data_IF_586100904218
#
_entry.id   IF_586100904218
#
_cell.length_a   1.000
_cell.length_b   1.000
_cell.length_c   1.000
_cell.angle_alpha   90.00
_cell.angle_beta   90.00
_cell.angle_gamma   90.00
#
_symmetry.space_group_name_H-M   'P 1'
#
loop_
_entity.id
_entity.type
_entity.pdbx_description
1 polymer ?
#
# COMPACT_ATOMS: atom_id res chain seq x y z
N UNK A 1 7.12 -14.15 3.24
CA UNK A 1 8.65 -13.94 3.38
C UNK A 1 9.32 -13.44 3.22
N UNK A 2 9.24 -13.75 2.01
CA UNK A 2 10.30 -13.56 0.75
C UNK A 2 10.20 -11.72 0.57
N UNK A 3 9.22 -11.37 0.41
CA UNK A 3 9.39 -10.40 0.10
C UNK A 3 9.59 -8.93 1.40
N UNK A 4 9.57 -9.73 2.86
CA UNK A 4 10.59 -9.42 3.61
C UNK A 4 11.70 -9.55 4.23
N UNK A 5 11.95 -10.72 3.54
CA UNK A 5 13.52 -11.26 3.23
C UNK A 5 14.17 -10.41 2.34
N UNK A 6 13.47 -10.15 1.41
CA UNK A 6 14.21 -9.44 0.28
C UNK A 6 14.77 -7.67 1.24
N UNK A 7 13.80 -7.27 1.60
CA UNK A 7 13.80 -6.21 2.01
C UNK A 7 14.96 -5.98 3.32
N UNK A 8 15.06 -7.34 4.10
CA UNK A 8 15.73 -6.98 5.30
C UNK A 8 16.81 -7.80 5.55
N UNK A 9 17.36 -8.02 4.23
CA UNK A 9 18.60 -8.62 4.05
C UNK A 9 19.96 -7.40 4.05
N UNK A 10 19.70 -6.40 5.16
CA UNK A 10 20.10 -5.14 5.51
C UNK A 10 22.03 -5.75 6.41
N UNK A 11 22.58 -6.64 5.57
CA UNK A 11 24.11 -6.52 6.47
C UNK A 11 24.92 -5.99 5.31
N UNK A 12 24.97 -4.71 5.26
CA UNK A 12 26.16 -4.07 4.30
C UNK A 12 26.15 -2.20 5.10
N UNK A 13 27.41 -1.96 4.86
CA UNK A 13 27.67 -0.76 6.02
C UNK A 13 27.06 0.70 5.92
N UNK A 14 26.78 1.70 6.65
CA UNK A 14 26.05 2.79 6.81
C UNK A 14 26.31 3.58 5.33
N UNK A 15 26.70 3.24 4.65
CA UNK A 15 27.32 3.96 3.57
C UNK A 15 25.84 3.61 2.34
N UNK A 16 25.45 2.57 2.07
CA UNK A 16 24.15 2.03 1.75
C UNK A 16 23.16 2.57 2.54
N UNK A 17 22.74 3.01 2.88
CA UNK A 17 21.23 2.99 4.21
C UNK A 17 21.33 4.50 3.54
N UNK A 18 22.26 5.54 3.11
CA UNK A 18 21.91 7.11 3.39
C UNK A 18 20.83 7.50 1.71
N UNK A 19 21.85 6.47 0.77
CA UNK A 19 21.29 6.43 -0.81
C UNK A 19 19.97 5.46 -0.82
N UNK A 20 19.75 4.71 0.09
CA UNK A 20 18.81 3.50 -0.04
C UNK A 20 17.24 4.77 0.53
N UNK A 21 17.64 5.21 1.87
CA UNK A 21 16.75 6.33 2.28
C UNK A 21 16.71 7.61 1.55
N UNK A 22 17.27 7.95 0.49
CA UNK A 22 16.46 8.93 -0.33
C UNK A 22 15.61 8.35 -1.81
N UNK A 23 14.99 6.68 -2.21
CA UNK A 23 14.52 6.80 -3.39
C UNK A 23 13.42 6.64 -2.69
N UNK A 24 12.30 6.98 -2.88
CA UNK A 24 11.01 6.33 -2.12
C UNK A 24 10.14 5.66 -3.38
N UNK A 25 11.19 5.13 -4.06
CA UNK A 25 10.52 3.94 -4.78
C UNK A 25 11.20 2.95 -4.81
N UNK A 26 10.22 1.40 -4.47
CA UNK A 26 10.87 0.52 -5.12
C UNK A 26 10.27 -0.63 -5.94
N UNK A 27 11.07 -1.75 -6.88
CA UNK A 27 9.96 -2.99 -7.36
C UNK A 27 10.14 -3.97 -7.25
N UNK A 28 9.23 -4.97 -7.10
CA UNK A 28 9.97 -6.35 -7.58
C UNK A 28 9.22 -7.12 -8.96
N UNK A 29 10.26 -8.09 -9.60
CA UNK A 29 9.61 -8.94 -10.89
C UNK A 29 9.29 -9.79 -10.24
N UNK A 30 7.90 -9.78 -10.61
CA UNK A 30 7.02 -11.32 -10.65
C UNK A 30 7.71 -11.79 -12.02
N UNK A 31 7.85 -12.98 -11.22
CA UNK A 31 8.11 -14.24 -12.06
C UNK A 31 7.37 -15.33 -11.52
N UNK A 32 7.60 -17.03 -12.54
CA UNK A 32 7.05 -18.26 -12.21
C UNK A 32 7.52 -18.70 -10.94
N UNK A 33 8.28 -18.32 -10.77
CA UNK A 33 9.69 -18.73 -9.38
C UNK A 33 9.56 -18.48 -8.23
N UNK A 34 9.18 -17.10 -8.39
CA UNK A 34 8.70 -15.98 -6.92
C UNK A 34 7.51 -16.01 -6.72
N UNK A 35 6.17 -16.51 -7.74
CA UNK A 35 4.93 -15.84 -7.73
C UNK A 35 4.68 -17.49 -7.21
N UNK A 36 4.57 -18.63 -7.78
CA UNK A 36 3.71 -20.31 -7.18
C UNK A 36 3.44 -19.89 -5.62
N UNK A 37 4.65 -19.94 -4.59
CA UNK A 37 4.32 -19.94 -3.08
C UNK A 37 3.61 -18.34 -2.62
N UNK A 38 3.06 -18.08 -3.55
CA UNK A 38 2.65 -16.83 -2.71
C UNK A 38 0.29 -16.93 -2.87
N UNK A 39 0.47 -18.34 -3.57
CA UNK A 39 -0.72 -18.66 -3.64
C UNK A 39 -1.40 -18.30 -2.00
N UNK A 40 -2.47 -18.08 -1.79
CA UNK A 40 -3.49 -18.16 -0.43
C UNK A 40 -3.10 -16.91 0.42
N UNK A 41 -1.61 -16.12 -0.16
CA UNK A 41 -1.15 -14.99 0.50
C UNK A 41 -1.83 -13.80 0.81
N UNK A 42 -1.70 -13.63 2.03
CA UNK A 42 -2.23 -11.99 1.88
C UNK A 42 -0.90 -11.20 1.79
N UNK A 43 -0.95 -10.23 1.18
CA UNK A 43 -0.56 -8.76 0.59
C UNK A 43 -1.06 -7.57 1.33
N UNK A 44 -0.13 -7.22 2.38
CA UNK A 44 -0.89 -5.52 2.81
C UNK A 44 0.62 -4.76 2.53
N UNK A 45 -0.02 -3.57 2.28
CA UNK A 45 1.42 -2.23 2.47
C UNK A 45 0.55 -1.33 3.60
N UNK A 46 1.67 -0.83 4.15
CA UNK A 46 1.48 -0.30 5.62
C UNK A 46 1.68 1.33 5.15
N UNK A 47 3.24 1.06 4.69
CA UNK A 47 3.32 2.52 4.69
C UNK A 47 3.85 3.21 3.13
N UNK A 48 3.53 1.87 2.26
CA UNK A 48 3.20 2.20 0.55
C UNK A 48 1.98 1.89 -0.20
N UNK A 49 2.29 2.44 -1.49
CA UNK A 49 1.31 2.51 -2.04
C UNK A 49 2.02 1.74 -3.57
N UNK A 50 0.96 1.21 -4.08
CA UNK A 50 1.95 1.05 -5.83
C UNK A 50 0.67 0.60 -6.81
N UNK A 51 1.52 -0.22 -7.78
CA UNK A 51 0.80 -1.02 -8.82
C UNK A 51 1.31 -2.79 -9.20
N UNK A 52 0.17 -3.16 -9.69
CA UNK A 52 1.09 -4.32 -10.30
C UNK A 52 0.27 -4.04 -11.73
N UNK A 53 1.46 -4.35 -12.26
CA UNK A 53 1.17 -4.27 -14.17
C UNK A 53 1.69 -5.66 -14.33
N UNK A 54 0.74 -6.04 -15.09
CA UNK A 54 0.44 -7.99 -15.75
C UNK A 54 1.31 -7.53 -17.27
N UNK A 55 2.16 -8.33 -17.11
CA UNK A 55 3.21 -8.64 -18.35
C UNK A 55 2.76 -9.92 -19.48
N UNK A 56 2.40 -10.83 -18.88
CA UNK A 56 1.93 -11.98 -18.99
C UNK A 56 1.08 -13.44 -18.01
N UNK A 57 0.37 -13.84 -18.44
CA UNK A 57 -0.37 -14.69 -17.45
C UNK A 57 -1.58 -13.71 -16.74
N UNK A 58 -2.03 -14.39 -15.59
CA UNK A 58 -3.25 -14.11 -15.19
C UNK A 58 -2.84 -14.11 -13.60
N UNK A 59 -3.42 -13.31 -13.03
CA UNK A 59 -3.54 -13.59 -11.26
C UNK A 59 -5.19 -12.87 -10.92
N UNK A 60 -5.67 -13.93 -10.09
CA UNK A 60 -6.79 -13.68 -9.64
C UNK A 60 -6.73 -13.33 -8.11
N UNK A 61 -6.90 -12.22 -7.54
CA UNK A 61 -6.39 -11.31 -6.32
C UNK A 61 -8.39 -10.95 -5.45
N UNK A 62 -8.40 -11.18 -4.61
CA UNK A 62 -9.51 -10.54 -3.97
C UNK A 62 -9.11 -9.66 -3.02
N UNK A 63 -10.10 -8.05 -3.00
CA UNK A 63 -9.43 -6.83 -2.37
C UNK A 63 -10.67 -6.54 -1.96
N UNK A 64 -11.00 -6.62 -0.37
CA UNK A 64 -12.59 -5.63 0.29
C UNK A 64 -13.38 -6.91 -0.21
N UNK A 65 -13.59 -8.02 -0.01
CA UNK A 65 -14.62 -9.16 -0.28
C UNK A 65 -14.58 -9.04 -2.11
N UNK A 66 -14.12 -8.50 -3.23
CA UNK A 66 -14.26 -8.31 -4.28
C UNK A 66 -13.24 -9.21 -4.99
N UNK A 67 -13.23 -10.18 -5.88
CA UNK A 67 -12.31 -10.92 -6.96
C UNK A 67 -12.03 -9.76 -8.34
N UNK A 68 -11.05 -9.90 -8.36
CA UNK A 68 -10.23 -9.08 -9.79
C UNK A 68 -9.39 -10.45 -10.61
N UNK A 69 -9.54 -10.08 -11.67
CA UNK A 69 -8.97 -11.00 -12.64
C UNK A 69 -7.97 -9.64 -13.36
N UNK A 70 -6.77 -10.29 -13.06
CA UNK A 70 -5.41 -9.42 -13.43
C UNK A 70 -4.82 -10.39 -14.58
N UNK A 71 -5.01 -9.61 -16.30
CA UNK A 71 -4.36 -10.08 -17.38
C UNK A 71 -3.48 -9.34 -17.76
N UNK A 72 -2.17 -9.74 -18.86
CA UNK A 72 -2.12 -8.42 -19.72
C UNK A 72 -3.00 -7.96 -20.05
N UNK A 73 -2.63 -5.98 -19.85
CA UNK A 73 -4.01 -4.93 -20.48
C UNK A 73 -4.61 -4.58 -19.58
N UNK A 74 -4.46 -5.24 -18.10
CA UNK A 74 -4.77 -4.59 -17.06
C UNK A 74 -3.76 -4.31 -16.06
N UNK A 75 -4.31 -3.37 -15.01
CA UNK A 75 -3.29 -2.34 -14.14
C UNK A 75 -3.71 -2.80 -12.68
N UNK A 76 -3.70 -2.82 -11.68
CA UNK A 76 -4.34 -3.42 -10.35
C UNK A 76 -3.44 -2.11 -9.23
N UNK A 77 -4.09 -1.44 -8.82
CA UNK A 77 -3.43 0.02 -8.33
C UNK A 77 -3.78 -0.44 -6.58
N UNK A 78 -3.04 -0.94 -5.58
CA UNK A 78 -3.62 -0.91 -4.52
C UNK A 78 -2.74 -0.18 -3.41
N UNK A 79 -3.53 0.36 -2.55
CA UNK A 79 -3.41 1.63 -1.47
C UNK A 79 -3.22 1.08 -0.33
N UNK A 80 -2.55 2.08 0.55
CA UNK A 80 -2.04 1.31 1.97
C UNK A 80 -3.51 0.94 3.03
N UNK A 81 -3.18 -0.12 3.47
CA UNK A 81 -4.70 -0.51 4.25
C UNK A 81 -5.19 -1.45 3.69
N UNK A 82 -5.02 -1.55 2.13
CA UNK A 82 -5.77 -2.64 1.69
C UNK A 82 -5.03 -3.86 1.67
N UNK A 83 -6.08 -5.07 2.47
CA UNK A 83 -5.84 -6.46 2.32
C UNK A 83 -5.88 -7.28 0.70
N UNK A 84 -5.00 -7.54 0.32
CA UNK A 84 -4.98 -8.03 -1.22
C UNK A 84 -4.75 -9.31 -1.15
N UNK A 85 -5.50 -10.27 -1.36
CA UNK A 85 -5.13 -12.16 -0.59
C UNK A 85 -4.85 -12.62 -2.77
N UNK A 86 -4.01 -13.36 -2.57
CA UNK A 86 -4.02 -13.55 -3.95
C UNK A 86 -4.42 -15.44 -4.05
N UNK A 87 -5.61 -15.46 -5.06
CA UNK A 87 -6.16 -16.27 -4.56
C UNK A 87 -5.28 -17.81 -5.87
N UNK A 88 -5.18 -17.46 -7.00
CA UNK A 88 -4.82 -18.02 -8.15
C UNK A 88 -3.83 -17.20 -8.94
N UNK A 89 -2.84 -17.63 -9.30
CA UNK A 89 -1.53 -17.57 -10.11
C UNK A 89 -1.15 -18.45 -11.20
N UNK A 90 -1.62 -17.77 -12.54
CA UNK A 90 -0.85 -18.39 -13.35
C UNK A 90 0.18 -19.59 -14.02
N UNK A 91 0.67 -20.08 -14.36
CA UNK A 91 1.86 -20.83 -14.18
C UNK A 91 2.83 -19.64 -14.87
N UNK A 92 2.64 -19.07 -15.92
CA UNK A 92 3.81 -18.58 -17.04
C UNK A 92 3.18 -16.99 -16.47
N UNK A 93 2.99 -16.88 -15.13
CA UNK A 93 3.03 -15.02 -14.85
C UNK A 93 4.03 -14.21 -15.20
N UNK A 94 4.12 -13.08 -15.58
CA UNK A 94 5.24 -12.20 -15.54
C UNK A 94 4.60 -10.68 -14.81
N UNK A 95 5.44 -10.24 -14.69
CA UNK A 95 5.20 -8.43 -14.18
C UNK A 95 5.76 -8.14 -12.92
N UNK A 96 5.31 -6.62 -12.86
CA UNK A 96 6.23 -5.81 -11.53
C UNK A 96 5.18 -5.18 -10.89
N UNK A 97 5.35 -5.60 -9.84
CA UNK A 97 4.90 -4.46 -8.78
C UNK A 97 5.89 -3.54 -8.52
N UNK A 98 5.67 -1.94 -8.86
CA UNK A 98 5.90 -1.00 -8.36
C UNK A 98 5.46 -0.14 -7.34
N UNK A 99 6.08 0.52 -6.15
CA UNK A 99 5.82 0.78 -4.90
C UNK A 99 6.28 2.12 -4.64
N UNK A 100 5.59 3.03 -3.61
CA UNK A 100 5.86 4.32 -3.40
C UNK A 100 6.00 4.30 -2.29
N UNK A 101 6.50 5.27 -1.29
CA UNK A 101 6.34 5.96 -0.09
C UNK A 101 5.44 6.80 -0.04
N UNK A 102 4.57 6.32 0.94
CA UNK A 102 3.02 7.16 1.10
C UNK A 102 3.60 8.40 1.48
N UNK A 103 4.77 8.91 2.52
CA UNK A 103 4.90 10.30 2.93
C UNK A 103 5.04 10.99 1.64
N UNK A 104 6.04 10.11 0.53
CA UNK A 104 6.71 11.12 -0.39
C UNK A 104 5.38 11.53 -1.97
N UNK A 105 4.25 10.40 -2.05
CA UNK A 105 3.11 10.20 -3.01
C UNK A 105 1.70 11.06 -2.55
N UNK A 106 1.81 11.42 -1.05
CA UNK A 106 0.68 12.06 -0.93
C UNK A 106 0.42 13.28 -0.97
N UNK A 107 1.56 14.10 -0.97
CA UNK A 107 1.63 15.21 -1.28
C UNK A 107 1.66 15.57 -3.16
N UNK A 108 1.91 14.68 -3.58
CA UNK A 108 1.41 14.59 -5.13
C UNK A 108 0.07 14.63 -5.26
N UNK A 109 -0.34 13.40 -4.88
CA UNK A 109 -1.69 12.68 -5.37
C UNK A 109 -2.93 13.72 -5.03
N UNK A 110 -2.56 14.15 -3.77
CA UNK A 110 -3.52 15.47 -3.13
C UNK A 110 -3.65 17.00 -3.90
N UNK A 111 -2.55 17.01 -4.97
CA UNK A 111 -3.06 17.87 -5.65
C UNK A 111 -3.52 17.88 -6.46
N UNK A 112 -4.13 16.93 -7.52
CA UNK A 112 -5.23 16.20 -8.23
C UNK A 112 -6.18 15.41 -7.90
N UNK A 113 -6.02 14.52 -6.89
CA UNK A 113 -7.19 13.76 -6.55
C UNK A 113 -8.09 14.45 -5.43
N UNK A 114 -9.27 14.31 -5.70
CA UNK A 114 -10.25 14.78 -4.07
C UNK A 114 -10.49 13.07 -3.48
N UNK A 115 -11.42 13.54 -2.13
CA UNK A 115 -11.38 12.64 -1.28
C UNK A 115 -12.50 11.31 -1.94
N UNK A 116 -13.30 12.10 -2.67
CA UNK A 116 -14.31 10.88 -3.81
C UNK A 116 -13.51 10.55 -4.68
N UNK A 117 -12.60 11.12 -5.38
CA UNK A 117 -12.04 10.26 -6.23
C UNK A 117 -10.89 8.97 -5.89
N UNK A 118 -10.50 9.70 -4.26
CA UNK A 118 -9.34 8.21 -4.04
C UNK A 118 -10.34 7.12 -3.35
N UNK A 119 -11.39 7.18 -2.78
CA UNK A 119 -12.74 6.31 -2.41
C UNK A 119 -12.65 5.55 -3.64
N UNK A 120 -13.29 6.32 -4.61
CA UNK A 120 -13.35 5.19 -5.76
C UNK A 120 -11.88 4.64 -6.08
N UNK A 121 -10.87 5.01 -6.55
CA UNK A 121 -9.78 4.26 -6.77
C UNK A 121 -9.65 3.28 -5.78
N UNK A 122 -9.78 3.12 -4.86
CA UNK A 122 -9.50 2.14 -3.55
C UNK A 122 -10.55 1.06 -3.78
N UNK A 123 -12.09 1.55 -4.08
CA UNK A 123 -12.99 1.12 -4.24
C UNK A 123 -12.95 -0.41 -6.22
N UNK A 124 -12.25 0.70 -6.57
CA UNK A 124 -12.33 0.15 -7.91
C UNK A 124 -10.68 0.09 -8.60
N UNK A 125 -10.01 -0.71 -7.92
CA UNK A 125 -8.12 -0.80 -7.88
C UNK A 125 -7.79 -1.24 -9.27
N UNK A 126 -8.79 -1.96 -10.17
CA UNK A 126 -8.17 -2.60 -10.89
C UNK A 126 -9.03 -2.24 -12.48
N UNK A 127 -8.13 -2.06 -13.54
CA UNK A 127 -8.99 -1.41 -14.90
C UNK A 127 -8.01 -1.92 -15.90
N UNK A 128 -8.60 -1.67 -16.87
CA UNK A 128 -8.43 -2.35 -18.59
C UNK A 128 -7.75 -1.08 -19.03
N UNK A 129 -6.37 -1.30 -19.53
CA UNK A 129 -5.69 -0.56 -20.41
C UNK A 129 -5.71 -1.11 -22.11
N UNK A 130 -5.64 0.19 -22.78
CA UNK A 130 -5.31 -0.41 -24.48
C UNK A 130 -4.21 -0.59 -24.84
N UNK A 131 -3.81 -1.27 -25.76
CA UNK A 131 -2.58 -1.65 -26.21
C UNK A 131 -1.42 -0.69 -25.81
N UNK A 132 -1.80 0.46 -26.92
CA UNK A 132 -1.12 1.89 -26.58
C UNK A 132 -0.88 2.38 -25.12
N UNK A 133 -1.91 2.17 -24.43
CA UNK A 133 -1.44 3.41 -22.93
C UNK A 133 -0.24 1.59 -22.17
N UNK A 134 -0.62 0.57 -22.55
CA UNK A 134 0.19 -0.56 -21.87
C UNK A 134 1.30 -0.61 -22.54
N UNK A 135 1.65 -0.17 -23.71
CA UNK A 135 3.18 -0.32 -24.43
C UNK A 135 3.91 1.14 -23.82
N UNK A 136 3.37 1.89 -24.03
CA UNK A 136 3.50 3.73 -22.76
C UNK A 136 4.06 3.50 -21.42
N UNK A 137 3.11 3.00 -21.04
CA UNK A 137 3.59 1.91 -19.32
C UNK A 137 4.43 1.47 -18.92
N UNK A 138 4.93 0.18 -20.02
CA UNK A 138 5.75 -0.55 -20.26
C UNK A 138 7.31 0.38 -20.40
N UNK A 139 7.01 1.13 -21.26
CA UNK A 139 8.28 2.09 -21.36
C UNK A 139 9.05 2.80 -20.34
N UNK A 140 7.85 3.47 -19.93
CA UNK A 140 8.18 4.52 -18.56
C UNK A 140 8.60 3.61 -17.49
N UNK A 141 7.95 2.28 -17.46
CA UNK A 141 8.36 1.49 -15.83
C UNK A 141 9.87 1.15 -16.27
N UNK A 142 10.12 0.67 -16.97
CA UNK A 142 11.81 0.26 -18.16
C UNK A 142 12.92 1.31 -17.49
N UNK A 143 12.17 2.20 -18.34
CA UNK A 143 12.88 3.57 -17.87
C UNK A 143 13.12 4.14 -16.85
N UNK A 144 12.42 3.79 -15.68
CA UNK A 144 12.68 3.87 -14.19
C UNK A 144 13.70 2.97 -13.84
N UNK A 145 13.11 1.68 -14.13
CA UNK A 145 13.84 0.63 -13.17
C UNK A 145 15.40 0.71 -13.90
N UNK A 146 15.69 0.72 -15.05
CA UNK A 146 17.24 1.39 -15.21
C UNK A 146 17.86 2.23 -15.03
N UNK A 147 17.00 3.51 -14.07
CA UNK A 147 17.64 4.41 -13.07
C UNK A 147 17.79 3.78 -11.71
N UNK A 148 16.62 2.94 -11.27
CA UNK A 148 16.66 2.30 -10.23
C UNK A 148 17.89 1.03 -9.89
N UNK A 149 18.37 0.57 -11.15
CA UNK A 149 19.11 -0.31 -11.03
C UNK A 149 20.99 0.03 -10.71
N UNK A 150 20.88 1.34 -11.50
CA UNK A 150 22.44 2.20 -11.38
C UNK A 150 23.39 1.71 -10.23
N UNK A 151 24.19 0.87 -9.82
CA UNK A 151 25.06 0.55 -8.66
C UNK A 151 25.55 2.25 -8.19
N UNK A 152 25.49 2.30 -7.30
CA UNK A 152 26.27 3.54 -6.23
C UNK A 152 27.22 3.50 -6.10
N UNK A 153 28.20 2.08 -6.11
CA UNK A 153 29.54 2.28 -5.38
C UNK A 153 30.70 3.10 -6.49
N UNK A 154 30.36 2.94 -7.27
CA UNK A 154 31.30 3.97 -8.09
C UNK A 154 31.64 5.11 -9.03
N UNK A 155 30.02 5.79 -8.23
CA UNK A 155 29.45 7.11 -8.82
C UNK A 155 29.55 8.22 -7.92
N UNK A 156 30.06 9.37 -8.58
CA UNK A 156 30.51 10.75 -7.43
C UNK A 156 29.11 10.65 -6.97
N UNK A 157 29.30 11.73 -5.52
CA UNK A 157 28.12 11.91 -4.66
C UNK A 157 27.19 13.03 -5.20
N UNK A 158 27.88 13.92 -6.15
CA UNK A 158 26.67 14.91 -6.97
C UNK A 158 25.96 14.10 -8.02
N UNK A 159 26.55 12.70 -8.55
CA UNK A 159 25.90 12.11 -10.01
C UNK A 159 24.62 11.28 -9.06
N UNK A 160 25.29 10.64 -7.95
CA UNK A 160 24.29 10.08 -6.83
C UNK A 160 22.75 10.76 -6.73
N UNK A 161 22.96 12.23 -6.42
CA UNK A 161 21.93 13.16 -5.87
C UNK A 161 21.03 13.05 -7.34
N UNK A 162 22.16 14.00 -8.53
CA UNK A 162 21.10 13.58 -9.89
C UNK A 162 20.33 12.37 -10.35
N UNK A 163 20.86 11.06 -9.78
CA UNK A 163 20.18 10.13 -10.77
C UNK A 163 19.19 9.95 -8.99
N UNK A 164 19.15 9.81 -8.09
CA UNK A 164 17.68 9.97 -7.55
C UNK A 164 17.14 11.00 -7.40
N UNK A 165 17.03 12.53 -8.03
CA UNK A 165 16.24 13.28 -8.56
C UNK A 165 15.53 12.74 -9.74
N UNK A 166 16.34 12.37 -10.25
CA UNK A 166 15.84 11.38 -12.24
C UNK A 166 14.72 10.29 -11.65
N UNK A 167 15.34 9.40 -10.62
CA UNK A 167 14.18 8.48 -10.25
C UNK A 167 13.05 9.38 -9.44
N UNK A 168 12.87 10.32 -9.20
CA UNK A 168 11.69 10.69 -8.05
C UNK A 168 10.47 11.68 -9.03
N UNK A 169 11.22 12.28 -10.60
CA UNK A 169 10.87 12.76 -11.69
C UNK A 169 10.17 11.39 -12.28
N UNK A 170 10.82 10.81 -12.82
CA UNK A 170 10.42 9.81 -13.50
C UNK A 170 9.13 8.44 -12.77
N UNK A 171 9.55 9.03 -11.67
CA UNK A 171 8.41 8.00 -10.57
C UNK A 171 7.13 8.74 -10.54
N UNK A 172 7.35 10.00 -10.15
CA UNK A 172 6.58 11.08 -10.49
C UNK A 172 5.74 11.15 -11.57
N UNK A 173 5.87 11.51 -12.19
CA UNK A 173 5.74 11.06 -13.75
C UNK A 173 4.65 9.91 -13.80
N UNK A 174 5.47 8.66 -13.86
CA UNK A 174 4.54 7.49 -13.87
C UNK A 174 3.56 7.44 -12.95
N UNK A 175 3.70 7.75 -11.82
CA UNK A 175 2.60 8.23 -11.09
C UNK A 175 0.97 9.18 -11.97
N UNK A 176 1.68 10.30 -12.27
CA UNK A 176 0.41 10.69 -13.05
C UNK A 176 -0.15 10.33 -14.13
N UNK A 177 0.82 9.26 -15.34
CA UNK A 177 0.28 8.73 -16.21
C UNK A 177 -0.60 7.77 -16.16
N UNK A 178 -0.22 7.19 -14.87
CA UNK A 178 -1.10 5.86 -14.53
C UNK A 178 -2.64 5.87 -13.86
N UNK A 179 -2.74 7.72 -12.89
CA UNK A 179 -4.12 8.43 -12.60
C UNK A 179 -4.70 8.65 -13.75
N UNK A 180 -4.10 9.46 -14.65
CA UNK A 180 -4.39 10.26 -16.11
C UNK A 180 -5.18 8.86 -17.24
N UNK A 181 -4.57 7.74 -17.11
CA UNK A 181 -5.10 6.65 -17.90
C UNK A 181 -6.51 5.94 -16.68
N UNK A 182 -6.66 5.86 -15.39
CA UNK A 182 -7.51 5.83 -14.56
C UNK A 182 -8.64 6.41 -15.38
N UNK A 183 -8.36 7.48 -14.82
CA UNK A 183 -9.56 8.54 -14.90
C UNK A 183 -10.13 9.19 -16.50
N UNK A 184 -9.14 8.72 -17.60
CA UNK A 184 -9.63 8.41 -19.09
C UNK A 184 -10.71 7.76 -18.90
N UNK A 185 -10.77 6.35 -18.36
CA UNK A 185 -11.96 5.61 -18.23
C UNK A 185 -13.30 5.90 -17.35
N UNK A 186 -12.79 6.56 -16.08
CA UNK A 186 -13.97 6.83 -14.90
C UNK A 186 -13.61 8.12 -14.87
N UNK A 187 -15.44 8.58 -14.42
CA UNK A 187 -15.67 10.10 -14.77
C UNK A 187 -14.70 10.15 -13.44
N UNK A 188 -14.00 12.00 -13.54
CA UNK A 188 -13.47 12.53 -12.24
C UNK A 188 -14.38 13.55 -12.13
N UNK A 189 -14.68 13.08 -10.25
CA UNK A 189 -15.79 14.32 -10.31
C UNK A 189 -14.86 15.44 -9.75
N UNK A 190 -15.18 17.03 -10.49
CA UNK A 190 -14.55 18.07 -10.00
C UNK A 190 -13.88 18.10 -8.80
N UNK A 191 -12.32 18.49 -8.39
CA UNK A 191 -11.66 19.29 -7.49
C UNK A 191 -12.65 20.05 -6.32
N UNK A 192 -13.29 19.48 -5.78
CA UNK A 192 -14.17 19.74 -4.18
C UNK A 192 -13.00 21.05 -3.51
N UNK A 193 -13.65 22.15 -3.58
CA UNK A 193 -13.22 22.92 -2.33
C UNK A 193 -13.46 23.25 -1.06
N UNK A 194 -14.51 22.00 -0.84
CA UNK A 194 -15.10 21.76 0.26
C UNK A 194 -13.85 21.81 1.22
N UNK A 195 -14.19 22.49 2.89
CA UNK A 195 -13.54 22.31 3.84
C UNK A 195 -13.69 20.88 4.45
N UNK A 196 -14.94 19.92 4.20
CA UNK A 196 -14.63 19.22 4.71
C UNK A 196 -13.68 17.58 3.86
N UNK A 197 -14.09 18.25 2.37
CA UNK A 197 -12.94 17.30 1.51
C UNK A 197 -11.49 17.72 2.50
N UNK A 198 -10.66 18.68 2.60
CA UNK A 198 -9.93 18.82 3.30
C UNK A 198 -9.62 18.31 4.53
N UNK A 199 -10.77 18.53 5.15
CA UNK A 199 -11.09 17.38 6.52
C UNK A 199 -10.40 15.90 6.61
N UNK A 200 -11.24 15.82 5.74
CA UNK A 200 -10.85 14.10 5.41
C UNK A 200 -9.60 13.76 5.12
N UNK A 201 -9.02 14.72 3.73
CA UNK A 201 -7.80 14.40 3.33
C UNK A 201 -6.60 14.32 4.07
N UNK A 202 -6.74 15.61 4.99
CA UNK A 202 -6.22 15.70 6.87
C UNK A 202 -5.93 13.97 7.24
N UNK A 203 -7.13 13.80 7.64
CA UNK A 203 -7.31 12.68 8.24
C UNK A 203 -6.73 11.67 7.91
N UNK A 204 -6.98 11.04 6.72
CA UNK A 204 -6.22 10.03 5.94
C UNK A 204 -4.65 10.10 6.36
N UNK A 205 -4.35 11.46 6.12
CA UNK A 205 -2.75 11.33 6.05
C UNK A 205 -2.60 10.96 7.40
N UNK A 206 -3.04 11.53 8.24
CA UNK A 206 -2.59 11.58 10.14
C UNK A 206 -2.74 10.51 10.01
N UNK A 207 -3.85 9.65 9.93
CA UNK A 207 -4.13 8.24 9.99
C UNK A 207 -2.83 7.30 9.58
N UNK A 208 -2.78 7.26 8.62
CA UNK A 208 -1.23 6.49 7.84
C UNK A 208 -0.49 6.88 8.79
N UNK A 209 0.16 8.07 9.20
CA UNK A 209 1.26 8.15 9.98
C UNK A 209 0.98 7.90 11.58
N UNK A 210 0.11 7.77 12.10
CA UNK A 210 0.08 7.54 13.37
C UNK A 210 -1.12 6.46 13.66
N UNK A 211 -1.76 5.61 13.03
CA UNK A 211 -2.53 4.34 13.58
C UNK A 211 -2.03 3.38 14.43
N UNK A 212 -0.93 3.34 14.53
CA UNK A 212 0.23 2.10 15.37
C UNK A 212 0.08 2.61 16.35
N UNK A 213 -0.07 3.89 16.67
CA UNK A 213 0.53 4.75 18.26
C UNK A 213 -0.87 5.06 18.86
N UNK A 214 -1.42 6.01 17.78
CA UNK A 214 -2.54 6.29 18.27
C UNK A 214 -4.17 5.82 17.84
N UNK A 215 -4.95 5.62 18.57
CA UNK A 215 -6.33 4.86 18.57
C UNK A 215 -7.76 5.16 19.14
N UNK A 216 -7.36 6.87 19.10
CA UNK A 216 -8.35 7.78 19.80
C UNK A 216 -8.76 8.77 18.81
N UNK A 217 -9.53 8.77 18.53
CA UNK A 217 -10.74 9.85 17.71
C UNK A 217 -10.18 10.96 17.69
N UNK A 218 -10.20 11.69 18.98
CA UNK A 218 -9.97 12.46 20.11
C UNK A 218 -8.47 13.15 19.55
N UNK A 219 -7.64 12.46 19.28
CA UNK A 219 -6.29 12.76 18.87
C UNK A 219 -6.27 13.46 17.24
N UNK A 220 -7.03 12.64 16.28
CA UNK A 220 -7.11 13.30 14.86
C UNK A 220 -7.96 14.31 14.78
N UNK A 221 -8.54 14.47 15.59
CA UNK A 221 -9.63 15.91 15.56
C UNK A 221 -9.12 17.04 16.23
N UNK A 222 -8.06 16.99 17.42
CA UNK A 222 -7.32 17.82 17.64
C UNK A 222 -5.96 18.43 16.49
N UNK A 223 -5.41 17.48 15.35
CA UNK A 223 -4.48 17.50 14.88
C UNK A 223 -4.81 18.62 13.48
N UNK A 224 -6.27 19.06 13.64
CA UNK A 224 -7.09 19.59 12.74
C UNK A 224 -7.47 20.55 13.39
N UNK A 225 -7.26 20.84 14.94
CA UNK A 225 -8.03 22.11 15.23
C UNK A 225 -9.47 22.14 15.72
N UNK A 226 -10.27 20.16 15.88
CA UNK A 226 -11.44 20.36 15.08
C UNK A 226 -12.11 19.87 16.71
N UNK A 227 -13.63 19.93 16.81
CA UNK A 227 -13.89 18.63 18.07
C UNK A 227 -13.86 17.89 17.40
N UNK A 228 -13.98 16.42 18.35
CA UNK A 228 -14.11 15.32 18.09
C UNK A 228 -15.82 15.16 17.24
N UNK A 229 -16.67 15.60 17.73
CA UNK A 229 -18.17 15.29 17.24
C UNK A 229 -18.23 16.18 15.72
N UNK A 230 -17.78 17.10 15.92
CA UNK A 230 -17.82 17.80 14.16
C UNK A 230 -16.52 16.87 13.16
N UNK A 231 -15.53 16.56 13.76
CA UNK A 231 -14.52 15.37 12.88
C UNK A 231 -15.08 14.37 12.49
N UNK A 232 -15.62 13.93 13.73
CA UNK A 232 -16.24 12.15 13.40
C UNK A 232 -17.73 12.56 11.99
N UNK A 233 -18.86 13.67 12.28
CA UNK A 233 -19.28 13.71 11.20
C UNK A 233 -19.06 14.15 9.89
N UNK A 234 -17.78 15.01 9.97
CA UNK A 234 -17.24 14.87 8.47
C UNK A 234 -16.87 13.99 8.14
N UNK A 235 -16.13 13.58 8.98
CA UNK A 235 -15.67 11.82 8.09
C UNK A 235 -16.84 10.64 7.79
N UNK A 236 -17.56 10.70 8.66
CA UNK A 236 -18.69 9.95 8.04
C UNK A 236 -19.15 10.15 7.43
N UNK A 237 -20.03 11.22 6.93
CA UNK A 237 -20.36 11.85 5.86
C UNK A 237 -19.61 11.79 4.21
N UNK A 238 -18.22 12.03 4.68
CA UNK A 238 -17.24 12.29 3.47
C UNK A 238 -17.16 10.34 3.10
N UNK A 239 -17.03 9.67 3.95
CA UNK A 239 -16.43 8.49 3.44
C UNK A 239 -17.40 6.90 3.86
N UNK A 240 -18.54 7.59 4.80
CA UNK A 240 -19.52 6.38 4.57
C UNK A 240 -19.23 5.75 6.08
N UNK A 241 -17.95 5.83 6.46
CA UNK A 241 -17.78 5.04 7.97
C UNK A 241 -17.16 6.23 8.76
N UNK A 242 -16.82 5.64 9.97
CA UNK A 242 -16.62 6.44 11.00
C UNK A 242 -15.48 6.45 11.18
N UNK A 243 -14.39 7.64 11.54
CA UNK A 243 -13.21 7.63 11.75
C UNK A 243 -12.37 6.61 13.03
N UNK A 244 -13.72 6.21 13.50
CA UNK A 244 -13.28 4.56 14.45
C UNK A 244 -12.86 3.43 13.72
N UNK A 245 -14.45 3.33 12.35
CA UNK A 245 -14.00 2.46 12.08
C UNK A 245 -12.73 2.11 11.00
N UNK A 246 -12.38 3.80 10.45
CA UNK A 246 -10.66 3.80 9.65
C UNK A 246 -9.78 3.39 10.19
N UNK A 247 -9.77 3.12 12.28
CA UNK A 247 -8.31 3.59 12.61
C UNK A 247 -8.86 2.21 12.99
N UNK A 248 -9.56 1.56 13.32
CA UNK A 248 -9.72 0.01 13.19
C UNK A 248 -9.48 -0.64 12.80
N UNK A 249 -9.77 -0.37 11.25
CA UNK A 249 -9.40 -1.04 10.06
C UNK A 249 -7.91 -1.24 9.88
N UNK A 250 -7.22 0.11 9.72
CA UNK A 250 -6.00 0.11 9.40
C UNK A 250 -5.26 -0.81 10.85
N UNK A 251 -5.48 -0.73 12.08
CA UNK A 251 -4.80 -1.61 12.90
C UNK A 251 -5.33 -3.29 12.79
N UNK A 252 -6.62 -3.53 12.29
CA UNK A 252 -6.62 -4.38 12.44
C UNK A 252 -5.93 -5.57 11.03
N UNK A 253 -6.21 -4.88 10.17
CA UNK A 253 -5.25 -4.85 8.87
C UNK A 253 -3.71 -5.38 8.97
N UNK A 254 -2.99 -4.56 9.64
CA UNK A 254 -1.56 -4.86 10.36
C UNK A 254 -1.50 -6.10 11.07
N UNK A 255 -2.06 -6.31 11.87
CA UNK A 255 -2.46 -7.19 12.90
C UNK A 255 -2.22 -8.38 12.37
N UNK A 256 -3.31 -8.92 10.90
CA UNK A 256 -3.57 -9.95 10.64
C UNK A 256 -2.09 -10.41 9.58
N UNK A 257 -1.30 -9.58 8.86
CA UNK A 257 -0.42 -9.47 8.06
C UNK A 257 0.72 -9.87 9.07
N UNK A 258 1.38 -9.29 10.40
CA UNK A 258 2.22 -9.74 10.99
C UNK A 258 2.06 -10.87 11.48
N UNK A 259 0.76 -11.40 11.63
CA UNK A 259 0.43 -12.85 12.43
C UNK A 259 0.42 -13.41 11.15
N UNK A 260 -0.14 -13.89 10.21
CA UNK A 260 0.18 -14.13 8.87
C UNK A 260 1.74 -14.41 8.13
N UNK A 261 2.50 -13.18 8.06
CA UNK A 261 3.70 -13.14 7.34
C UNK A 261 5.25 -13.05 8.34
N UNK A 262 5.07 -12.57 9.75
CA UNK A 262 6.36 -12.64 10.57
C UNK A 262 6.70 -13.82 11.50
N UNK A 263 7.82 -13.94 11.47
CA UNK A 263 8.23 -15.33 12.90
C UNK A 263 7.54 -14.30 14.59
N UNK A 264 7.22 -12.67 14.54
CA UNK A 264 7.09 -12.18 15.42
C UNK A 264 6.04 -13.43 16.45
N UNK A 265 6.68 -13.15 17.58
CA UNK A 265 5.09 -13.76 18.66
C UNK A 265 4.27 -12.67 18.74
N UNK A 266 3.11 -12.85 19.17
CA UNK A 266 1.90 -12.41 19.51
C UNK A 266 2.02 -10.69 20.53
N UNK A 267 2.88 -11.32 21.54
CA UNK A 267 3.91 -10.13 22.21
C UNK A 267 4.72 -9.13 21.33
N UNK A 268 5.25 -9.69 21.02
CA UNK A 268 6.57 -8.54 20.08
C UNK A 268 5.04 -7.44 19.11
N UNK A 269 4.21 -8.44 18.45
CA UNK A 269 3.35 -8.01 17.22
C UNK A 269 2.48 -7.24 18.51
N UNK A 270 1.94 -7.20 19.50
CA UNK A 270 1.26 -6.25 20.57
C UNK A 270 1.92 -4.95 20.77
N UNK A 271 3.53 -5.50 20.98
CA UNK A 271 4.64 -4.23 21.22
C UNK A 271 4.94 -3.41 19.91
N UNK A 272 4.96 -4.09 18.92
CA UNK A 272 4.81 -3.27 17.79
C UNK A 272 3.73 -2.38 17.08
N UNK A 273 2.40 -2.58 17.43
CA UNK A 273 1.44 -1.92 17.28
C UNK A 273 0.78 -1.23 18.98
N UNK A 274 2.49 -0.53 19.70
CA UNK A 274 2.00 -0.26 21.03
C UNK A 274 0.92 -0.28 21.59
N UNK A 275 0.46 -1.58 21.74
CA UNK A 275 -0.32 -2.08 22.75
C UNK A 275 -0.01 -2.28 24.11
N UNK A 276 -0.82 -1.65 25.13
CA UNK A 276 -0.14 -2.29 26.60
C UNK A 276 0.35 -3.28 26.69
N UNK A 277 -0.45 -3.99 26.49
CA UNK A 277 -0.15 -5.50 26.71
C UNK A 277 -0.78 -6.28 26.20
N UNK A 278 0.50 -8.00 25.62
CA UNK A 278 -0.82 -8.86 24.78
C UNK A 278 -2.12 -9.46 24.66
N UNK A 279 -2.15 -8.95 26.24
CA UNK A 279 -4.01 -9.10 26.69
C UNK A 279 -4.93 -8.09 25.90
N UNK A 280 -4.29 -7.37 25.93
CA UNK A 280 -5.00 -5.44 25.53
C UNK A 280 -5.13 -6.17 23.72
N UNK A 281 -3.90 -6.57 23.66
CA UNK A 281 -4.22 -6.55 22.07
C UNK A 281 -4.73 -7.93 21.82
N UNK A 282 -4.86 -8.96 22.50
CA UNK A 282 -5.97 -9.66 22.47
C UNK A 282 -7.07 -9.49 22.45
N UNK A 283 -7.70 -8.96 23.18
CA UNK A 283 -9.25 -8.27 23.22
C UNK A 283 -9.33 -7.72 22.23
N UNK A 284 -8.84 -6.48 22.09
CA UNK A 284 -8.80 -6.19 20.71
C UNK A 284 -9.29 -6.13 19.71
N UNK A 285 -8.13 -7.44 19.28
CA UNK A 285 -7.97 -8.30 18.28
C UNK A 285 -9.27 -9.18 17.91
N UNK A 286 -9.64 -9.69 19.63
CA UNK A 286 -11.17 -10.77 19.15
C UNK A 286 -12.20 -10.41 19.20
N UNK A 287 -12.21 -8.77 19.65
CA UNK A 287 -13.37 -7.80 19.38
C UNK A 287 -13.82 -7.51 17.85
N UNK A 288 -12.81 -7.33 17.34
CA UNK A 288 -12.79 -7.13 15.44
C UNK A 288 -13.00 -7.88 15.02
N UNK A 289 -12.39 -9.25 14.83
CA UNK A 289 -12.17 -10.17 13.96
C UNK A 289 -12.91 -11.50 14.34
N UNK A 290 -13.35 -11.95 15.51
CA UNK A 290 -14.30 -12.56 16.11
C UNK A 290 -13.39 -13.86 16.76
N UNK A 291 -12.04 -13.96 16.57
CA UNK A 291 -10.67 -14.78 16.82
C UNK A 291 -9.93 -14.50 17.54
N UNK A 292 -9.23 -14.99 18.55
CA UNK A 292 -7.91 -14.54 19.19
C UNK A 292 -6.51 -14.36 18.30
N UNK A 293 -6.15 -13.90 18.36
CA UNK A 293 -4.82 -13.58 17.55
C UNK A 293 -3.99 -15.12 17.08
N UNK A 294 -3.84 -15.60 18.47
CA UNK A 294 -3.68 -16.82 18.25
C UNK A 294 -4.23 -18.21 17.51
N UNK A 295 -5.92 -18.00 17.85
CA UNK A 295 -6.49 -18.79 16.65
C UNK A 295 -6.44 -18.60 15.32
N UNK A 296 -6.55 -17.07 15.09
CA UNK A 296 -5.99 -16.51 13.89
C UNK A 296 -5.16 -17.04 12.76
N UNK A 297 -3.72 -17.46 13.74
CA UNK A 297 -2.02 -17.57 12.63
C UNK A 297 -2.63 -19.24 12.70
N UNK A 298 -3.39 -19.80 13.90
CA UNK A 298 -3.42 -21.49 13.93
C UNK A 298 -4.11 -21.49 12.19
N UNK A 299 -5.06 -20.92 12.11
CA UNK A 299 -5.95 -21.18 11.03
C UNK A 299 -5.53 -21.04 9.35
N UNK A 300 -4.49 -19.85 9.67
CA UNK A 300 -3.86 -19.87 8.25
C UNK A 300 -2.66 -20.76 8.37
N UNK A 301 -2.16 -21.13 9.22
CA UNK A 301 -1.05 -22.22 9.06
C UNK A 301 -1.62 -23.67 8.77
N UNK A 302 -2.91 -23.53 8.82
CA UNK A 302 -3.38 -24.82 8.93
C UNK A 302 -4.33 -24.88 7.52
N UNK A 303 -4.20 -23.66 6.66
CA UNK A 303 -4.57 -23.81 5.24
C UNK A 303 -3.49 -23.80 4.12
N UNK A 304 -2.21 -23.68 4.29
CA UNK A 304 -1.37 -23.68 3.71
C UNK A 304 -1.20 -25.56 3.39
N UNK A 305 -1.28 -25.61 1.41
CA UNK A 305 -1.58 -27.13 1.30
C UNK A 305 0.27 -27.89 1.57
N UNK A 306 0.35 -28.99 2.35
CA UNK A 306 2.01 -29.29 2.14
C UNK A 306 2.65 -29.60 0.79
#
# INVERSE_FOLDING_TARGET
>A
VFIYTFLCNRNHPKRKEEMEQQIPFSYVIISPENATEKEGCMISTIDKCGFFFCQKGEVEVALNDKSYLISKGSVCIYMTGSLLRIQRISKDIKGIMLEVDLNYIIPIVNKIVNSENLLYLRENPCFSITEYQYNYLEQLIKALQQRMDIKAHDIPLQRQHLISELIKSWGQTLCYELLNVYFTNQPLKPLSQDKKDKIFQNFVITLFRYYQQERDVTFYASKQYLSSRYFSAVIKEKSGSTALQWIVQMVITEAKQLLENSDLTIKEIATKLNFPTQSFFGKYFKQYVGVSPKEYRNKQIRQLPF
#
